data_IF_245733875185
#
_entry.id   IF_245733875185
#
_cell.length_a   1.000
_cell.length_b   1.000
_cell.length_c   1.000
_cell.angle_alpha   90.00
_cell.angle_beta   90.00
_cell.angle_gamma   90.00
#
_symmetry.space_group_name_H-M   'P 1'
#
loop_
_entity.id
_entity.type
_entity.pdbx_description
1 polymer ?
#
# COMPACT_ATOMS: atom_id res chain seq x y z
N UNK A 1 -72.58 17.33 5.65
CA UNK A 1 -72.64 17.43 3.96
C UNK A 1 -71.74 16.58 3.05
N UNK A 2 -72.72 16.19 1.80
CA UNK A 2 -71.70 15.21 0.83
C UNK A 2 -70.49 16.13 0.07
N UNK A 3 -70.88 17.36 -0.09
CA UNK A 3 -69.80 18.06 -1.01
C UNK A 3 -68.42 17.84 0.50
N UNK A 4 -68.63 18.40 1.46
CA UNK A 4 -67.46 18.47 2.37
C UNK A 4 -66.90 16.83 2.48
N UNK A 5 -67.91 15.40 2.66
CA UNK A 5 -67.75 13.94 2.72
C UNK A 5 -66.42 13.86 1.58
N UNK A 6 -67.01 14.32 0.03
CA UNK A 6 -66.66 14.07 -0.76
C UNK A 6 -64.53 15.05 -1.10
N UNK A 7 -64.90 16.47 0.03
CA UNK A 7 -63.12 17.25 -0.20
C UNK A 7 -62.43 16.09 0.56
N UNK A 8 -63.00 15.76 1.93
CA UNK A 8 -62.18 15.19 3.01
C UNK A 8 -61.95 13.78 2.10
N UNK A 9 -62.45 13.07 1.37
CA UNK A 9 -62.03 11.91 0.78
C UNK A 9 -61.27 11.77 -0.26
N UNK A 10 -61.06 13.01 -1.00
CA UNK A 10 -59.93 13.50 -2.20
C UNK A 10 -59.26 13.70 -1.60
N UNK A 11 -58.79 14.69 0.16
CA UNK A 11 -57.80 14.92 1.04
C UNK A 11 -57.11 14.12 1.11
N UNK A 12 -57.65 12.98 1.94
CA UNK A 12 -57.43 11.58 2.08
C UNK A 12 -56.11 10.92 0.97
N UNK A 13 -56.71 10.97 0.07
CA UNK A 13 -56.30 10.14 -1.34
C UNK A 13 -55.36 11.00 -1.37
N UNK A 14 -55.01 12.13 -1.91
CA UNK A 14 -53.84 13.38 -2.21
C UNK A 14 -53.04 12.70 -1.16
N UNK A 15 -53.18 12.66 0.26
CA UNK A 15 -52.56 12.78 1.21
C UNK A 15 -51.83 11.28 1.09
N UNK A 16 -52.19 10.10 0.52
CA UNK A 16 -51.83 8.67 0.62
C UNK A 16 -51.31 8.45 -0.48
N UNK A 17 -51.63 9.28 -1.85
CA UNK A 17 -50.33 9.15 -2.70
C UNK A 17 -49.35 10.13 -2.55
N UNK A 18 -49.33 10.94 -1.54
CA UNK A 18 -47.97 12.02 -1.37
C UNK A 18 -47.38 11.21 -0.79
N UNK A 19 -47.43 10.42 0.62
CA UNK A 19 -46.87 9.73 0.93
C UNK A 19 -46.06 8.27 0.45
N UNK A 20 -46.69 7.74 -0.62
CA UNK A 20 -46.78 6.41 -0.93
C UNK A 20 -45.33 6.86 -2.48
N UNK A 21 -45.31 8.14 -2.63
CA UNK A 21 -44.49 8.71 -3.52
C UNK A 21 -43.55 9.28 -2.45
N UNK A 22 -43.65 9.50 -1.96
CA UNK A 22 -42.51 10.12 -0.76
C UNK A 22 -41.68 8.78 -0.48
N UNK A 23 -42.47 7.83 0.05
CA UNK A 23 -41.88 6.21 0.22
C UNK A 23 -40.70 5.71 -0.74
N UNK A 24 -41.68 5.99 -2.07
CA UNK A 24 -40.96 5.52 -3.21
C UNK A 24 -39.59 6.31 -3.43
N UNK A 25 -39.45 7.52 -3.01
CA UNK A 25 -38.33 8.27 -3.43
C UNK A 25 -37.09 7.63 -2.45
N UNK A 26 -37.36 7.97 -1.21
CA UNK A 26 -36.76 7.87 -0.38
C UNK A 26 -36.21 6.57 -0.41
N UNK A 27 -36.64 5.58 -1.07
CA UNK A 27 -36.39 4.15 -1.10
C UNK A 27 -35.38 4.09 -2.68
N UNK A 28 -35.52 4.88 -3.40
CA UNK A 28 -34.69 4.98 -4.15
C UNK A 28 -33.30 6.13 -4.06
N UNK A 29 -33.59 6.97 -2.86
CA UNK A 29 -32.39 7.86 -2.80
C UNK A 29 -31.63 6.62 -2.12
N UNK A 30 -31.84 5.83 -0.98
CA UNK A 30 -31.66 4.77 -0.24
C UNK A 30 -30.75 3.92 -1.04
N UNK A 31 -31.23 3.64 -1.88
CA UNK A 31 -30.63 2.35 -2.98
C UNK A 31 -29.49 2.78 -3.96
N UNK A 32 -29.98 4.52 -3.97
CA UNK A 32 -28.72 4.80 -5.11
C UNK A 32 -27.56 5.57 -4.02
N UNK A 33 -27.75 5.74 -3.13
CA UNK A 33 -26.58 5.70 -2.13
C UNK A 33 -26.18 4.83 -1.69
N UNK A 34 -26.77 3.36 -1.23
CA UNK A 34 -25.99 2.49 -1.52
C UNK A 34 -24.93 2.19 -2.51
N UNK A 35 -25.20 1.90 -3.67
CA UNK A 35 -24.85 1.65 -4.70
C UNK A 35 -23.87 2.72 -5.12
N UNK A 36 -23.43 3.81 -4.28
CA UNK A 36 -22.37 4.97 -4.52
C UNK A 36 -21.75 4.58 -3.81
N UNK A 37 -21.93 3.89 -2.35
CA UNK A 37 -20.97 4.03 -1.09
C UNK A 37 -20.33 2.49 -1.95
N UNK A 38 -21.01 1.56 -2.14
CA UNK A 38 -20.15 0.47 -2.60
C UNK A 38 -18.92 0.45 -3.61
N UNK A 39 -19.62 1.61 -4.99
CA UNK A 39 -19.07 1.51 -5.48
C UNK A 39 -17.39 2.42 -5.05
N UNK A 40 -17.64 3.45 -4.09
CA UNK A 40 -16.68 3.96 -3.53
C UNK A 40 -15.87 3.44 -2.97
N UNK A 41 -16.48 2.11 -1.95
CA UNK A 41 -15.65 1.47 -1.39
C UNK A 41 -14.69 0.25 -2.09
N UNK A 42 -15.31 -0.34 -3.36
CA UNK A 42 -14.33 -1.05 -4.14
C UNK A 42 -13.64 -0.28 -5.18
N UNK A 43 -13.85 1.21 -5.16
CA UNK A 43 -12.51 2.20 -5.61
C UNK A 43 -11.24 2.16 -4.44
N UNK A 44 -12.21 2.58 -3.61
CA UNK A 44 -10.65 2.53 -2.54
C UNK A 44 -10.25 1.05 -2.37
N UNK A 45 -10.83 0.36 -2.04
CA UNK A 45 -10.22 -0.84 -1.48
C UNK A 45 -9.02 -1.35 -3.24
N UNK A 46 -9.41 -1.15 -4.08
CA UNK A 46 -8.60 -1.16 -5.00
C UNK A 46 -7.20 -0.23 -5.24
N UNK A 47 -7.19 1.00 -4.95
CA UNK A 47 -6.49 2.33 -4.59
C UNK A 47 -5.40 1.82 -3.70
N UNK A 48 -5.48 1.27 -2.39
CA UNK A 48 -5.57 0.97 -1.08
C UNK A 48 -4.39 -0.74 -1.79
N UNK A 49 -4.57 -1.17 -2.83
CA UNK A 49 -4.01 -3.01 -3.46
C UNK A 49 -3.09 -1.86 -4.24
N UNK A 50 -3.15 -0.78 -4.92
CA UNK A 50 -2.34 -0.30 -5.81
C UNK A 50 -0.80 0.52 -4.63
N UNK A 51 -1.48 1.09 -3.69
CA UNK A 51 -0.64 1.31 -3.10
C UNK A 51 0.26 0.37 -2.28
N UNK A 52 -0.58 -0.84 -1.69
CA UNK A 52 0.24 -1.72 -1.05
C UNK A 52 1.63 -2.42 -2.31
N UNK A 53 1.16 -2.62 -3.63
CA UNK A 53 1.86 -3.20 -4.50
C UNK A 53 3.17 -2.30 -4.43
N UNK A 54 2.76 -1.04 -4.95
CA UNK A 54 3.69 -0.12 -4.83
C UNK A 54 5.07 0.09 -3.41
N UNK A 55 4.58 -0.39 -2.35
CA UNK A 55 5.20 -0.29 -1.03
C UNK A 55 5.85 -1.20 -1.02
N UNK A 56 5.46 -2.24 -1.36
CA UNK A 56 6.12 -3.85 -1.56
C UNK A 56 7.20 -3.66 -2.11
N UNK A 57 7.24 -3.15 -3.38
CA UNK A 57 8.11 -2.90 -4.81
C UNK A 57 9.33 -1.85 -4.45
N UNK A 58 8.82 -1.10 -3.66
CA UNK A 58 9.80 0.15 -3.02
C UNK A 58 10.79 -0.30 -1.99
N UNK A 59 10.20 -1.13 -1.34
CA UNK A 59 10.53 -2.27 0.11
C UNK A 59 12.04 -3.28 -0.63
N UNK A 60 11.54 -4.03 -1.58
CA UNK A 60 12.50 -4.53 -2.28
C UNK A 60 13.30 -3.84 -3.01
N UNK A 61 12.72 -2.75 -3.47
CA UNK A 61 14.45 -2.58 -4.38
C UNK A 61 15.54 -1.44 -2.88
N UNK A 62 15.07 -1.24 -1.72
CA UNK A 62 15.51 -0.61 -0.52
C UNK A 62 16.36 -1.86 -0.37
N UNK A 63 15.82 -3.20 -0.21
CA UNK A 63 16.91 -4.05 0.23
C UNK A 63 17.41 -4.60 -0.81
N UNK A 64 17.50 -4.19 -1.63
CA UNK A 64 17.92 -4.92 -2.51
C UNK A 64 19.18 -3.67 -2.34
N UNK A 65 18.92 -2.66 -2.68
CA UNK A 65 20.32 -1.53 -2.76
C UNK A 65 20.74 -2.13 -1.18
N UNK A 66 20.60 -1.67 -0.01
CA UNK A 66 20.76 -2.34 1.20
C UNK A 66 22.21 -3.45 1.08
N UNK A 67 21.51 -4.74 0.42
CA UNK A 67 21.96 -6.17 0.37
C UNK A 67 23.56 -5.58 -0.73
N UNK A 68 23.31 -4.97 -1.43
CA UNK A 68 24.68 -4.50 -2.35
C UNK A 68 25.69 -3.75 -1.17
N UNK A 69 25.27 -2.51 -0.94
CA UNK A 69 26.14 -1.99 0.16
C UNK A 69 26.64 -2.30 0.81
N UNK A 70 25.47 -3.74 1.27
CA UNK A 70 26.47 -4.63 2.68
C UNK A 70 27.64 -5.37 1.91
N UNK A 71 26.74 -6.24 0.84
CA UNK A 71 28.13 -6.90 0.21
C UNK A 71 29.43 -5.99 -0.36
N UNK A 72 29.56 -5.01 -0.96
CA UNK A 72 30.61 -4.34 -1.05
C UNK A 72 31.14 -3.79 -0.42
N UNK A 73 30.70 -3.83 1.02
CA UNK A 73 31.67 -3.55 2.30
C UNK A 73 32.15 -4.78 2.79
N UNK A 74 31.67 -6.16 2.59
CA UNK A 74 31.88 -7.26 2.49
C UNK A 74 32.90 -7.71 1.95
N UNK A 75 32.96 -7.24 0.54
CA UNK A 75 34.32 -7.95 -0.43
C UNK A 75 34.70 -6.69 0.01
N UNK A 76 35.11 -5.69 0.29
CA UNK A 76 36.25 -4.50 0.65
C UNK A 76 37.25 -5.06 1.76
N UNK A 77 36.08 -5.46 2.65
CA UNK A 77 36.75 -5.86 4.21
C UNK A 77 37.57 -6.83 3.56
N UNK A 78 37.17 -7.94 2.80
CA UNK A 78 38.10 -9.42 2.45
C UNK A 78 39.21 -8.69 1.78
N UNK A 79 38.86 -8.11 0.87
CA UNK A 79 39.88 -7.97 -0.20
C UNK A 79 41.05 -7.03 1.13
N UNK A 80 40.73 -6.20 1.86
CA UNK A 80 41.53 -5.31 2.95
C UNK A 80 42.76 -6.56 4.26
N UNK A 81 41.96 -7.42 5.00
CA UNK A 81 42.46 -8.21 5.18
C UNK A 81 43.11 -9.62 4.28
N UNK A 82 42.80 -9.72 2.97
CA UNK A 82 43.83 -10.44 2.09
C UNK A 82 45.34 -9.49 1.93
N UNK A 83 44.81 -8.49 1.45
CA UNK A 83 46.17 -7.93 1.58
C UNK A 83 46.65 -7.25 2.33
N UNK A 84 46.80 -7.54 3.68
CA UNK A 84 46.77 -7.52 5.20
C UNK A 84 48.17 -8.72 5.34
N UNK A 85 47.11 -10.47 4.81
CA UNK A 85 47.82 -11.34 4.91
C UNK A 85 48.85 -11.65 3.95
N UNK A 86 48.58 -11.32 2.63
CA UNK A 86 49.58 -11.44 1.98
C UNK A 86 50.78 -10.07 2.06
N UNK A 87 50.75 -8.84 2.49
CA UNK A 87 51.72 -8.36 3.15
C UNK A 87 52.77 -9.31 4.25
N UNK A 88 52.00 -9.54 5.06
CA UNK A 88 52.59 -10.03 6.00
C UNK A 88 53.29 -11.53 6.01
N UNK A 89 53.22 -12.11 4.70
CA UNK A 89 53.28 -13.28 4.35
C UNK A 89 54.82 -12.90 3.48
N UNK A 90 54.81 -11.82 2.93
CA UNK A 90 55.80 -10.91 1.92
C UNK A 90 56.90 -10.93 3.21
N UNK A 91 56.86 -10.36 4.19
CA UNK A 91 57.59 -9.68 5.31
C UNK A 91 58.13 -10.53 5.87
N UNK A 92 57.16 -12.34 6.01
CA UNK A 92 57.61 -13.63 6.46
C UNK A 92 58.79 -14.19 5.54
N UNK A 93 58.77 -14.15 4.66
CA UNK A 93 59.57 -14.20 3.27
C UNK A 93 60.49 -13.65 2.90
N UNK A 94 60.70 -12.55 3.18
CA UNK A 94 61.68 -11.50 3.65
C UNK A 94 62.82 -11.84 4.64
N UNK A 95 62.44 -12.04 5.86
CA UNK A 95 62.97 -12.88 7.01
C UNK A 95 63.61 -13.58 6.61
N UNK A 96 62.93 -14.93 5.78
CA UNK A 96 63.49 -15.87 5.65
C UNK A 96 64.56 -16.27 4.23
N UNK A 97 64.53 -15.43 3.19
CA UNK A 97 65.44 -15.61 1.93
C UNK A 97 66.82 -14.28 2.58
N UNK A 98 66.28 -13.50 3.50
CA UNK A 98 67.64 -12.38 3.55
C UNK A 98 68.03 -13.07 4.88
N UNK A 99 69.41 -13.63 4.72
CA UNK A 99 69.79 -14.52 5.69
C UNK A 99 70.72 -13.21 6.61
N UNK A 100 70.53 -13.84 8.05
CA UNK A 100 71.70 -12.40 8.90
C UNK A 100 72.48 -11.70 8.31
N UNK A 101 72.51 -10.96 8.13
CA UNK A 101 73.80 -10.03 7.75
C UNK A 101 74.52 -9.19 8.61
N UNK A 102 74.91 -10.22 9.77
CA UNK A 102 75.95 -9.50 10.69
C UNK A 102 77.31 -10.22 10.34
#
# INVERSE_FOLDING_TARGET
>A
DALVAAANKEQGRILKEAMEERDKIVHEARKQAEIAAQKELDAVRQQIQVEKDEAIRDIRRQVAVLSVDIAEKVLRKSLQDKEAQMGMIDRMLDEVLTPNKN
#
